data_IF_602697509890
#
_entry.id   IF_602697509890
#
_cell.length_a   1.000
_cell.length_b   1.000
_cell.length_c   1.000
_cell.angle_alpha   90.00
_cell.angle_beta   90.00
_cell.angle_gamma   90.00
#
_symmetry.space_group_name_H-M   'P 1'
#
loop_
_entity.id
_entity.type
_entity.pdbx_description
1 polymer ?
#
# COMPACT_ATOMS: atom_id res chain seq x y z
N UNK A 1 1.05 30.06 -16.75
CA UNK A 1 0.66 28.95 -17.33
C UNK A 1 1.04 27.77 -16.33
N UNK A 2 0.27 26.98 -15.75
CA UNK A 2 0.98 26.02 -15.03
C UNK A 2 2.13 25.16 -15.33
N UNK A 3 3.08 24.19 -15.16
CA UNK A 3 3.73 23.07 -15.44
C UNK A 3 2.55 22.19 -15.91
N UNK A 4 3.09 21.30 -16.93
CA UNK A 4 2.00 20.48 -17.52
C UNK A 4 3.25 18.81 -17.52
N UNK A 5 4.25 19.28 -16.43
CA UNK A 5 5.15 18.06 -16.83
C UNK A 5 6.30 18.21 -15.71
N UNK A 6 6.07 17.64 -14.28
CA UNK A 6 7.42 17.79 -12.96
C UNK A 6 8.39 16.67 -13.18
N UNK A 7 9.47 16.86 -12.49
CA UNK A 7 10.11 15.62 -12.21
C UNK A 7 9.53 15.48 -11.02
N UNK A 8 9.63 13.87 -10.76
CA UNK A 8 9.61 13.38 -9.08
C UNK A 8 10.21 14.73 -7.80
N UNK A 9 11.51 14.61 -8.21
CA UNK A 9 12.44 15.98 -7.20
C UNK A 9 11.62 16.96 -7.03
N UNK A 10 11.30 17.81 -7.89
CA UNK A 10 10.65 19.54 -7.49
C UNK A 10 8.97 19.38 -7.67
N UNK A 11 8.44 18.38 -7.45
CA UNK A 11 6.79 18.40 -7.13
C UNK A 11 6.69 19.05 -6.24
N UNK A 12 6.46 20.65 -5.84
CA UNK A 12 6.01 21.25 -4.77
C UNK A 12 4.89 20.59 -3.84
N UNK A 13 4.33 21.35 -2.57
CA UNK A 13 3.18 20.89 -2.36
C UNK A 13 1.91 21.55 -2.90
N UNK A 14 2.28 22.31 -3.88
CA UNK A 14 1.29 22.94 -4.63
C UNK A 14 0.61 22.31 -6.01
N UNK A 15 1.55 21.30 -5.99
CA UNK A 15 1.29 20.52 -7.43
C UNK A 15 1.04 19.29 -7.59
N UNK A 16 1.35 19.32 -5.99
CA UNK A 16 0.38 17.50 -5.58
C UNK A 16 -0.73 17.16 -5.77
N UNK A 17 -1.62 17.80 -5.80
CA UNK A 17 -3.24 18.06 -6.21
C UNK A 17 -3.42 17.10 -7.80
N UNK A 18 -2.27 17.70 -8.14
CA UNK A 18 -2.32 16.90 -9.90
C UNK A 18 -1.39 15.85 -10.22
N UNK A 19 -0.71 14.90 -9.09
CA UNK A 19 0.52 14.12 -9.48
C UNK A 19 -0.54 12.84 -9.37
N UNK A 20 -1.88 12.85 -8.64
CA UNK A 20 -2.45 11.05 -8.23
C UNK A 20 -1.60 10.95 -7.55
N UNK A 21 -2.27 9.56 -7.14
CA UNK A 21 -1.64 8.99 -5.80
C UNK A 21 -0.83 8.14 -5.70
N UNK A 22 -0.25 7.55 -7.04
CA UNK A 22 1.03 6.50 -7.53
C UNK A 22 2.29 7.73 -7.74
N UNK A 23 1.98 8.50 -8.35
CA UNK A 23 2.95 10.17 -8.62
C UNK A 23 3.03 10.69 -7.53
N UNK A 24 2.29 11.29 -6.62
CA UNK A 24 2.32 12.00 -5.68
C UNK A 24 3.45 11.00 -4.41
N UNK A 25 3.16 9.91 -4.08
CA UNK A 25 3.96 8.96 -3.23
C UNK A 25 5.05 8.92 -3.57
N UNK A 26 5.47 8.09 -4.87
CA UNK A 26 6.98 8.21 -5.69
C UNK A 26 7.72 9.95 -5.41
N UNK A 27 7.32 10.41 -5.21
CA UNK A 27 7.59 11.96 -5.12
C UNK A 27 8.13 12.02 -3.85
N UNK A 28 7.14 12.16 -3.24
CA UNK A 28 7.67 12.24 -1.25
C UNK A 28 8.92 11.26 -1.07
N UNK A 29 8.75 10.12 -1.61
CA UNK A 29 9.51 9.08 -1.32
C UNK A 29 11.07 9.32 -1.80
N UNK A 30 10.80 9.73 -2.59
CA UNK A 30 12.47 10.47 -3.50
C UNK A 30 12.99 10.87 -3.04
N UNK A 31 12.13 12.51 -2.63
CA UNK A 31 12.57 13.40 -1.89
C UNK A 31 12.89 13.27 -0.76
N UNK A 32 12.35 12.02 0.12
CA UNK A 32 12.73 11.89 1.22
C UNK A 32 13.53 11.07 1.45
N UNK A 33 14.69 10.57 0.67
CA UNK A 33 15.89 10.11 0.31
C UNK A 33 15.46 8.45 0.30
N UNK A 34 13.88 8.09 0.00
CA UNK A 34 13.86 6.90 -0.66
C UNK A 34 14.69 6.09 -2.22
N UNK A 35 15.02 5.35 -2.22
CA UNK A 35 16.08 4.67 -3.40
C UNK A 35 14.68 4.60 -4.50
N UNK A 36 14.07 5.23 -4.87
CA UNK A 36 13.41 5.29 -6.16
C UNK A 36 14.16 5.77 -7.64
N UNK A 37 13.29 4.67 -8.53
CA UNK A 37 14.15 5.24 -10.11
C UNK A 37 13.78 6.09 -10.39
N UNK A 38 14.19 6.81 -10.58
CA UNK A 38 14.17 8.64 -11.74
C UNK A 38 13.21 8.44 -12.39
N UNK A 39 12.23 9.83 -12.42
CA UNK A 39 11.17 10.08 -13.36
C UNK A 39 10.55 10.96 -13.24
N UNK A 40 9.59 11.37 -14.02
CA UNK A 40 8.43 12.52 -14.35
C UNK A 40 7.34 12.21 -14.13
N UNK A 41 6.31 13.02 -13.94
CA UNK A 41 4.82 12.88 -13.84
C UNK A 41 4.26 13.89 -14.94
N UNK A 42 3.56 13.27 -15.47
CA UNK A 42 3.14 13.95 -17.00
C UNK A 42 1.33 14.65 -16.33
N UNK A 43 0.74 15.66 -16.08
CA UNK A 43 -0.43 16.17 -15.30
C UNK A 43 -1.54 15.95 -16.24
N UNK A 44 -2.75 16.01 -15.71
CA UNK A 44 -3.76 15.58 -16.50
C UNK A 44 -3.77 16.96 -17.34
N UNK A 45 -3.31 18.40 -16.91
CA UNK A 45 -3.87 19.31 -17.95
C UNK A 45 -2.57 18.94 -19.27
N UNK A 46 -1.85 18.50 -19.28
CA UNK A 46 -0.98 17.64 -20.69
C UNK A 46 -2.22 17.62 -21.66
N UNK A 47 -3.25 16.75 -21.65
CA UNK A 47 -4.39 16.30 -22.70
C UNK A 47 -5.25 17.95 -22.74
N UNK A 48 -5.72 17.81 -23.75
CA UNK A 48 -7.23 18.58 -23.64
C UNK A 48 -7.80 17.50 -24.78
N UNK A 49 -9.22 17.03 -23.82
CA UNK A 49 -9.72 15.80 -24.41
C UNK A 49 -8.61 14.25 -24.46
N UNK A 50 -8.87 13.31 -25.50
CA UNK A 50 -7.99 12.52 -25.39
C UNK A 50 -7.12 13.15 -26.08
N UNK A 51 -6.49 14.06 -27.08
CA UNK A 51 -4.90 14.14 -27.32
C UNK A 51 -4.40 15.06 -26.54
N UNK A 52 -3.47 14.39 -26.06
CA UNK A 52 -1.56 15.26 -25.88
C UNK A 52 -1.11 16.71 -26.40
N UNK A 53 -1.28 17.80 -26.10
CA UNK A 53 -1.03 18.78 -26.38
C UNK A 53 0.19 18.80 -26.99
N UNK A 54 0.84 19.24 -28.02
CA UNK A 54 1.91 19.56 -29.23
C UNK A 54 2.82 19.55 -28.25
N UNK A 55 2.90 21.13 -27.54
CA UNK A 55 4.08 21.44 -26.68
C UNK A 55 4.34 20.71 -25.54
N UNK A 56 3.32 20.25 -24.95
CA UNK A 56 3.96 18.94 -23.64
C UNK A 56 5.01 18.00 -24.14
N UNK A 57 4.07 17.45 -25.55
CA UNK A 57 4.94 16.16 -26.42
C UNK A 57 6.67 16.96 -26.60
N UNK A 58 6.86 18.13 -27.36
CA UNK A 58 8.50 18.64 -27.05
C UNK A 58 8.55 18.68 -26.09
N UNK A 59 8.56 19.11 -24.96
CA UNK A 59 8.38 19.31 -23.70
C UNK A 59 9.21 17.86 -23.08
N UNK A 60 8.43 17.05 -23.28
CA UNK A 60 8.31 15.81 -22.95
C UNK A 60 9.54 15.11 -23.48
N UNK A 61 10.27 15.35 -24.63
CA UNK A 61 11.08 14.70 -25.43
C UNK A 61 12.39 15.13 -24.77
N UNK A 62 12.37 15.77 -23.69
CA UNK A 62 13.43 16.87 -23.48
C UNK A 62 13.74 16.22 -21.77
N UNK A 63 12.73 15.58 -21.21
CA UNK A 63 13.00 14.82 -20.06
C UNK A 63 13.02 13.57 -20.61
N UNK A 64 12.96 13.34 -21.46
CA UNK A 64 13.16 11.62 -22.07
C UNK A 64 15.00 11.65 -22.11
N UNK A 65 15.16 12.44 -23.47
CA UNK A 65 16.49 13.09 -23.62
C UNK A 65 17.21 12.68 -22.27
N UNK A 66 17.26 13.34 -21.43
CA UNK A 66 18.25 13.46 -20.21
C UNK A 66 18.29 12.52 -19.55
N UNK A 67 16.93 11.58 -19.28
CA UNK A 67 17.30 10.65 -18.41
C UNK A 67 18.13 9.00 -19.52
N UNK A 68 17.78 9.31 -21.03
CA UNK A 68 18.82 8.30 -22.11
C UNK A 68 20.08 9.11 -21.70
N UNK A 69 20.65 10.04 -21.34
CA UNK A 69 22.07 10.72 -21.02
C UNK A 69 22.59 10.49 -19.98
N UNK A 70 21.58 10.00 -18.62
CA UNK A 70 22.55 9.89 -17.63
C UNK A 70 22.24 8.43 -17.14
N UNK A 71 21.06 7.82 -18.36
CA UNK A 71 21.12 5.94 -18.17
C UNK A 71 20.64 6.10 -19.32
N UNK A 72 22.11 5.21 -20.26
CA UNK A 72 22.12 4.62 -21.13
C UNK A 72 21.30 2.86 -21.31
N UNK A 73 20.76 3.15 -22.50
CA UNK A 73 19.75 1.86 -22.50
C UNK A 73 18.96 1.66 -21.67
N UNK A 74 18.15 2.80 -21.28
CA UNK A 74 17.00 2.54 -20.44
C UNK A 74 16.09 2.92 -20.86
N UNK A 75 15.14 1.84 -20.58
CA UNK A 75 13.61 1.32 -20.81
C UNK A 75 12.53 2.11 -19.70
N UNK A 76 11.50 3.01 -20.03
CA UNK A 76 10.79 3.53 -19.12
C UNK A 76 9.30 2.82 -18.95
N UNK A 77 8.78 2.70 -17.63
CA UNK A 77 7.20 2.22 -17.35
C UNK A 77 6.74 3.02 -17.37
N UNK A 78 5.34 3.51 -18.18
CA UNK A 78 4.45 4.21 -17.94
C UNK A 78 3.01 3.81 -17.35
N UNK A 79 2.78 4.84 -16.34
CA UNK A 79 1.80 4.02 -15.36
C UNK A 79 0.68 5.16 -14.96
N UNK A 80 -0.46 4.39 -14.85
CA UNK A 80 -1.60 5.87 -14.44
C UNK A 80 -1.07 5.70 -12.78
N UNK A 81 -1.50 7.08 -12.65
CA UNK A 81 -2.15 7.62 -11.53
C UNK A 81 -3.07 8.68 -10.95
N UNK A 82 -4.40 8.04 -10.96
CA UNK A 82 -5.86 8.64 -10.96
C UNK A 82 -5.55 9.63 -9.63
N UNK A 83 -6.19 10.82 -9.85
CA UNK A 83 -6.39 11.68 -8.49
C UNK A 83 -6.95 10.97 -7.33
N UNK A 84 -8.24 10.11 -7.64
CA UNK A 84 -9.14 9.81 -7.09
C UNK A 84 -8.59 7.93 -6.23
N UNK A 85 -7.04 7.57 -6.96
CA UNK A 85 -7.18 6.00 -6.88
C UNK A 85 -6.36 5.89 -5.09
N UNK A 86 -5.91 6.89 -4.40
CA UNK A 86 -5.44 6.52 -3.13
C UNK A 86 -6.23 7.51 -2.16
N UNK A 87 -8.02 7.33 -2.29
CA UNK A 87 -9.09 7.73 -1.89
C UNK A 87 -9.33 6.88 -0.57
N UNK A 88 -9.45 7.24 0.77
CA UNK A 88 -9.62 6.30 2.10
C UNK A 88 -11.47 5.68 1.31
N UNK A 89 -11.84 6.06 0.43
CA UNK A 89 -13.22 5.96 -0.03
C UNK A 89 -13.23 4.50 -1.54
N UNK A 90 -12.34 4.90 -2.00
CA UNK A 90 -11.99 3.98 -3.49
C UNK A 90 -10.56 3.43 -3.41
N UNK A 91 -10.31 2.17 -3.43
CA UNK A 91 -8.84 1.59 -4.06
C UNK A 91 -9.33 0.95 -5.74
N UNK A 92 -8.93 1.60 -6.30
CA UNK A 92 -8.87 1.28 -7.93
C UNK A 92 -7.58 0.20 -8.52
N UNK A 93 -6.89 -1.07 -7.34
CA UNK A 93 -5.63 -1.26 -7.48
C UNK A 93 -6.01 -2.43 -8.83
N UNK A 94 -5.70 -2.01 -10.15
CA UNK A 94 -5.45 -2.88 -10.96
C UNK A 94 -6.76 -2.78 -12.17
N UNK A 95 -7.52 -1.97 -12.19
CA UNK A 95 -8.28 -1.07 -12.93
C UNK A 95 -7.81 -0.17 -14.13
N UNK A 96 -6.49 0.44 -14.04
CA UNK A 96 -5.96 1.25 -15.08
C UNK A 96 -4.46 0.63 -15.39
N UNK A 97 -4.23 1.40 -16.48
CA UNK A 97 -3.58 0.23 -17.61
C UNK A 97 -1.90 0.98 -16.83
N UNK A 98 -0.79 -0.33 -17.35
CA UNK A 98 0.29 0.22 -17.45
C UNK A 98 1.16 -0.41 -18.46
N UNK A 99 2.20 0.33 -18.86
CA UNK A 99 2.99 -0.24 -20.12
C UNK A 99 4.64 -0.40 -19.66
N UNK A 100 4.83 -1.36 -19.46
CA UNK A 100 6.18 -1.74 -19.03
C UNK A 100 6.98 -1.96 -20.45
N UNK A 101 8.67 -1.75 -20.32
CA UNK A 101 9.99 -1.88 -21.06
C UNK A 101 9.78 -0.64 -22.54
N UNK A 102 9.12 0.23 -22.26
CA UNK A 102 8.87 1.30 -23.02
C UNK A 102 10.68 1.93 -23.52
N UNK A 103 10.46 1.65 -25.09
CA UNK A 103 12.24 2.33 -25.48
C UNK A 103 11.90 3.42 -25.80
N UNK A 104 11.47 3.37 -27.25
CA UNK A 104 12.00 4.75 -28.10
C UNK A 104 10.29 6.20 -27.59
N UNK A 105 10.50 6.79 -28.15
CA UNK A 105 9.61 8.16 -28.26
C UNK A 105 8.36 7.86 -28.82
N UNK A 106 8.32 7.09 -29.95
CA UNK A 106 7.06 6.31 -30.37
C UNK A 106 6.45 5.81 -29.42
N UNK A 107 7.03 4.81 -29.01
CA UNK A 107 6.71 4.05 -28.03
C UNK A 107 6.06 4.44 -26.84
N UNK A 108 6.67 5.71 -26.33
CA UNK A 108 6.64 6.40 -24.83
C UNK A 108 5.06 6.89 -25.44
N UNK A 109 4.90 8.03 -26.55
CA UNK A 109 4.11 8.42 -27.02
C UNK A 109 2.63 7.18 -27.15
N UNK A 110 2.68 5.98 -27.34
CA UNK A 110 1.69 4.94 -27.83
C UNK A 110 1.40 4.81 -26.30
N UNK A 111 2.07 4.06 -25.04
CA UNK A 111 1.74 4.08 -23.78
C UNK A 111 1.49 4.94 -23.29
N UNK A 112 1.63 6.65 -23.54
CA UNK A 112 0.37 7.50 -23.01
C UNK A 112 -0.55 7.68 -23.18
N UNK A 113 -1.09 6.91 -24.67
CA UNK A 113 -2.61 7.52 -24.93
C UNK A 113 -3.09 6.10 -24.53
N UNK A 114 -2.23 4.52 -24.29
CA UNK A 114 -2.69 3.49 -23.68
C UNK A 114 -3.73 3.92 -22.29
N UNK A 115 -2.73 4.41 -21.51
CA UNK A 115 -2.44 4.82 -20.04
C UNK A 115 -3.86 5.71 -19.69
N UNK A 116 -3.49 7.28 -21.06
CA UNK A 116 -4.92 7.99 -20.75
C UNK A 116 -6.00 7.87 -20.86
N UNK A 117 -6.38 6.33 -22.27
CA UNK A 117 -7.16 5.75 -22.86
C UNK A 117 -8.25 4.84 -21.64
N UNK A 118 -7.29 4.16 -20.92
CA UNK A 118 -8.04 3.44 -19.92
C UNK A 118 -8.93 3.93 -18.67
N UNK A 119 -8.28 5.18 -18.64
CA UNK A 119 -9.81 5.78 -17.96
C UNK A 119 -11.27 5.92 -18.35
N UNK A 120 -11.47 5.78 -19.78
CA UNK A 120 -12.75 5.67 -20.27
C UNK A 120 -12.82 4.17 -20.26
N UNK A 121 -12.68 2.86 -19.60
CA UNK A 121 -12.82 1.87 -19.89
C UNK A 121 -13.81 1.47 -19.76
N UNK A 122 -14.78 0.38 -19.84
CA UNK A 122 -15.77 -0.53 -19.58
C UNK A 122 -15.82 -0.71 -17.76
N UNK A 123 -14.68 -0.99 -17.60
CA UNK A 123 -14.37 -1.80 -16.34
C UNK A 123 -14.35 -0.44 -15.41
N UNK A 124 -13.37 0.73 -15.56
CA UNK A 124 -13.22 1.74 -14.94
C UNK A 124 -14.85 2.57 -14.69
N UNK A 125 -15.39 2.16 -15.47
CA UNK A 125 -17.13 2.88 -15.64
C UNK A 125 -17.76 2.42 -14.92
N UNK A 126 -17.88 1.17 -15.22
CA UNK A 126 -18.64 0.26 -13.60
C UNK A 126 -18.06 -0.13 -12.26
N UNK A 127 -17.00 0.37 -11.74
CA UNK A 127 -16.47 0.60 -10.82
C UNK A 127 -17.13 1.93 -10.20
N UNK A 128 -16.82 3.16 -10.96
CA UNK A 128 -17.54 4.46 -10.81
C UNK A 128 -18.75 3.92 -10.57
N UNK A 129 -19.23 4.03 -11.35
CA UNK A 129 -21.06 3.90 -11.01
C UNK A 129 -21.36 2.89 -9.83
N UNK A 130 -20.69 2.04 -9.36
CA UNK A 130 -20.48 1.09 -8.32
C UNK A 130 -20.90 2.24 -7.09
N UNK A 131 -19.49 3.04 -7.04
CA UNK A 131 -18.75 3.88 -6.19
C UNK A 131 -19.48 5.46 -5.65
N UNK A 132 -20.47 5.70 -6.77
CA UNK A 132 -20.99 6.89 -6.85
C UNK A 132 -20.43 8.29 -7.64
N UNK A 133 -18.87 7.54 -8.38
CA UNK A 133 -18.57 9.16 -8.81
C UNK A 133 -18.87 9.38 -10.43
N UNK A 134 -19.73 10.21 -10.42
CA UNK A 134 -20.61 10.72 -11.79
C UNK A 134 -19.10 11.44 -12.63
N UNK A 135 -18.44 11.70 -12.19
CA UNK A 135 -17.04 12.27 -12.90
C UNK A 135 -15.98 11.51 -13.61
N UNK A 136 -15.82 11.72 -14.78
CA UNK A 136 -14.53 11.55 -14.91
C UNK A 136 -13.43 11.52 -14.59
N UNK A 137 -12.34 10.34 -13.78
CA UNK A 137 -11.55 10.21 -13.50
C UNK A 137 -10.36 11.63 -13.98
N UNK A 138 -9.86 12.44 -13.62
CA UNK A 138 -8.49 12.81 -13.61
C UNK A 138 -7.76 12.21 -13.58
N UNK A 139 -6.42 11.91 -14.59
CA UNK A 139 -5.35 10.87 -14.31
C UNK A 139 -3.81 11.45 -14.71
N UNK A 140 -3.08 11.92 -13.96
CA UNK A 140 -1.96 12.10 -13.87
C UNK A 140 -1.29 10.31 -15.01
N UNK A 141 0.05 10.86 -15.35
CA UNK A 141 0.48 9.54 -15.74
C UNK A 141 2.02 9.28 -15.43
N UNK A 142 2.31 9.01 -14.53
CA UNK A 142 3.65 8.44 -14.43
C UNK A 142 4.83 7.60 -15.21
N UNK A 143 5.92 8.72 -15.81
CA UNK A 143 6.65 8.25 -16.54
C UNK A 143 7.73 7.85 -15.94
N UNK A 144 8.31 6.36 -15.36
CA UNK A 144 9.60 6.17 -14.53
C UNK A 144 10.77 5.49 -15.43
N UNK A 145 11.66 5.66 -15.21
CA UNK A 145 12.80 4.79 -15.36
C UNK A 145 12.76 3.08 -14.62
N UNK A 146 13.00 2.07 -15.69
CA UNK A 146 12.51 0.64 -15.66
C UNK A 146 13.53 -0.14 -14.90
N UNK A 147 13.16 -0.48 -13.61
CA UNK A 147 14.38 -1.13 -13.14
C UNK A 147 14.67 -2.42 -13.54
N UNK A 148 15.81 -3.00 -13.83
CA UNK A 148 15.63 -4.38 -14.69
C UNK A 148 15.94 -5.27 -13.70
N UNK A 149 15.04 -5.71 -13.39
CA UNK A 149 15.28 -6.61 -12.00
C UNK A 149 15.67 -7.73 -11.75
N UNK A 150 16.47 -8.32 -11.15
CA UNK A 150 16.84 -9.82 -10.78
C UNK A 150 15.55 -9.90 -9.89
N UNK A 151 14.78 -9.60 -8.89
CA UNK A 151 14.35 -9.52 -7.97
C UNK A 151 13.55 -8.95 -7.67
N UNK A 152 12.21 -9.13 -7.59
CA UNK A 152 10.74 -8.14 -7.22
C UNK A 152 9.79 -8.86 -6.23
N UNK A 153 9.48 -7.83 -5.71
CA UNK A 153 8.35 -8.46 -4.43
C UNK A 153 7.67 -7.56 -3.78
N UNK A 154 6.95 -7.94 -3.44
CA UNK A 154 5.86 -7.09 -2.43
C UNK A 154 6.32 -7.04 -1.25
N UNK A 155 6.20 -5.95 0.16
CA UNK A 155 6.72 -6.55 1.51
C UNK A 155 5.17 -5.21 2.03
N UNK A 156 4.45 -6.15 2.61
CA UNK A 156 3.15 -5.34 3.49
C UNK A 156 3.73 -5.47 4.94
N UNK A 157 4.01 -3.99 5.39
CA UNK A 157 4.17 -3.29 6.56
C UNK A 157 3.42 -3.91 8.00
N UNK A 158 2.22 -4.63 7.44
CA UNK A 158 1.57 -5.30 8.77
C UNK A 158 1.17 -6.48 7.78
N UNK A 159 0.57 -7.50 8.63
CA UNK A 159 -0.17 -8.58 7.73
C UNK A 159 -1.27 -8.44 7.33
N UNK A 160 -1.31 -8.64 5.80
CA UNK A 160 -2.21 -8.16 5.20
C UNK A 160 -3.73 -9.30 5.53
N UNK A 161 -3.71 -10.44 5.90
CA UNK A 161 -4.64 -10.95 6.58
C UNK A 161 -4.89 -11.32 7.70
N UNK A 162 -4.18 -11.73 8.50
CA UNK A 162 -4.64 -11.48 10.42
C UNK A 162 -4.03 -9.96 10.54
N UNK A 163 -3.99 -9.30 10.17
CA UNK A 163 -4.17 -7.93 10.85
C UNK A 163 -2.91 -7.62 11.66
N UNK A 164 -2.06 -8.88 12.00
CA UNK A 164 -1.10 -8.43 13.24
C UNK A 164 0.08 -7.67 12.47
N UNK A 165 0.48 -6.40 13.17
CA UNK A 165 0.70 -5.29 12.96
C UNK A 165 2.62 -5.41 13.58
N UNK A 166 2.69 -6.78 14.08
CA UNK A 166 4.15 -6.79 14.79
C UNK A 166 4.67 -7.62 13.73
N UNK A 167 4.33 -8.04 12.30
CA UNK A 167 4.82 -8.97 11.54
C UNK A 167 4.58 -8.00 9.85
N UNK A 168 5.61 -8.11 9.19
CA UNK A 168 5.80 -7.57 7.66
C UNK A 168 5.68 -8.88 7.19
N UNK A 169 4.82 -8.77 6.02
CA UNK A 169 4.60 -10.15 5.57
C UNK A 169 4.84 -10.05 3.95
N UNK A 170 6.01 -10.38 3.47
CA UNK A 170 6.25 -10.34 2.03
C UNK A 170 6.56 -11.36 0.79
N UNK A 171 6.16 -11.47 -0.37
CA UNK A 171 6.25 -12.34 -1.29
C UNK A 171 7.06 -11.94 -2.28
N UNK A 172 8.21 -12.42 -3.31
CA UNK A 172 8.98 -11.94 -4.24
C UNK A 172 9.40 -13.42 -4.65
N UNK A 173 9.36 -12.78 -6.36
CA UNK A 173 10.37 -13.67 -7.37
C UNK A 173 11.43 -13.05 -8.25
N UNK A 174 12.15 -14.15 -8.59
CA UNK A 174 13.55 -13.99 -9.56
C UNK A 174 12.63 -13.66 -10.98
N UNK A 175 13.38 -12.07 -11.32
CA UNK A 175 12.82 -11.15 -12.74
C UNK A 175 12.07 -9.92 -11.90
N UNK A 176 11.35 -10.01 -12.94
CA UNK A 176 9.88 -8.54 -13.08
C UNK A 176 8.92 -9.22 -12.24
N UNK A 177 8.57 -8.10 -11.53
CA UNK A 177 7.01 -8.40 -10.78
C UNK A 177 5.62 -8.80 -10.95
N UNK A 178 5.55 -8.45 -12.60
CA UNK A 178 4.52 -8.96 -13.10
C UNK A 178 3.79 -10.39 -13.05
N UNK A 179 4.85 -11.31 -12.70
CA UNK A 179 4.93 -12.49 -12.08
C UNK A 179 4.34 -13.02 -11.28
N UNK A 180 4.50 -11.89 -10.14
CA UNK A 180 3.55 -12.18 -8.86
C UNK A 180 2.22 -11.44 -8.84
N UNK A 181 2.17 -9.96 -9.78
CA UNK A 181 0.71 -9.90 -9.33
C UNK A 181 -0.26 -10.58 -10.40
N UNK A 182 0.44 -11.14 -11.69
CA UNK A 182 -0.19 -12.17 -12.50
C UNK A 182 -0.42 -13.60 -11.60
N UNK A 183 -0.09 -13.57 -10.79
CA UNK A 183 0.15 -15.31 -9.95
C UNK A 183 0.35 -16.14 -11.03
N UNK A 184 1.07 -16.39 -11.48
CA UNK A 184 1.91 -17.15 -12.58
C UNK A 184 3.45 -17.97 -12.44
N UNK A 185 3.91 -16.76 -10.94
CA UNK A 185 5.29 -17.40 -10.79
C UNK A 185 5.44 -17.99 -9.54
N UNK A 186 6.42 -18.78 -9.00
CA UNK A 186 6.42 -19.81 -8.19
C UNK A 186 6.80 -18.45 -6.84
N UNK A 187 6.20 -17.89 -6.51
CA UNK A 187 6.38 -16.93 -5.23
C UNK A 187 6.83 -17.29 -4.23
N UNK A 188 7.96 -16.60 -3.43
CA UNK A 188 8.35 -17.09 -2.33
C UNK A 188 7.88 -16.38 -1.47
N UNK A 189 7.79 -16.19 0.06
CA UNK A 189 7.05 -15.74 1.40
C UNK A 189 8.53 -15.74 2.39
N UNK A 190 8.62 -14.68 2.65
CA UNK A 190 9.15 -13.97 3.77
C UNK A 190 8.37 -12.95 4.67
N UNK A 191 9.03 -13.18 6.35
CA UNK A 191 8.54 -12.38 6.63
C UNK A 191 9.15 -11.69 8.01
N UNK A 192 9.24 -10.20 8.17
CA UNK A 192 10.29 -9.80 8.98
C UNK A 192 9.51 -9.63 10.43
N UNK A 193 9.99 -9.69 11.60
CA UNK A 193 9.21 -9.42 12.91
C UNK A 193 9.74 -7.91 13.94
N UNK A 194 8.61 -7.14 14.16
CA UNK A 194 8.70 -6.28 14.88
C UNK A 194 9.20 -6.12 16.14
N UNK A 195 9.46 -5.55 16.65
CA UNK A 195 10.70 -4.12 16.41
C UNK A 195 11.84 -4.70 16.11
N UNK A 196 12.16 -6.41 16.28
CA UNK A 196 13.64 -7.10 16.02
C UNK A 196 14.75 -7.10 14.89
N UNK A 197 13.46 -6.68 13.97
CA UNK A 197 14.09 -6.76 12.32
C UNK A 197 14.20 -8.74 12.19
N UNK A 198 13.98 -9.50 12.81
CA UNK A 198 14.04 -10.62 12.48
C UNK A 198 13.61 -11.32 11.42
N UNK A 199 14.72 -11.61 10.51
CA UNK A 199 13.97 -12.50 9.23
C UNK A 199 13.66 -13.84 9.67
N UNK A 200 12.43 -14.33 8.61
CA UNK A 200 12.37 -15.55 8.26
C UNK A 200 11.90 -15.54 6.85
N UNK A 201 12.36 -16.16 6.31
CA UNK A 201 12.33 -16.64 4.73
C UNK A 201 13.60 -17.15 4.05
N UNK A 202 13.56 -17.33 2.57
CA UNK A 202 14.75 -17.47 1.84
C UNK A 202 16.30 -16.77 1.69
N UNK A 203 17.49 -17.56 1.82
CA UNK A 203 18.39 -17.54 2.09
C UNK A 203 19.04 -16.21 0.88
N UNK A 204 18.67 -15.74 -0.19
CA UNK A 204 18.75 -15.08 -1.45
C UNK A 204 18.27 -13.38 -0.91
N UNK A 205 17.39 -13.29 -0.04
CA UNK A 205 16.94 -11.57 0.37
C UNK A 205 17.81 -11.26 1.51
N UNK A 206 18.79 -12.25 2.29
CA UNK A 206 19.54 -11.92 3.22
C UNK A 206 20.74 -10.68 3.41
N UNK A 207 21.16 -10.20 1.86
CA UNK A 207 22.06 -9.10 1.68
C UNK A 207 20.95 -7.85 1.61
N UNK A 208 19.72 -7.96 1.48
CA UNK A 208 18.91 -6.71 1.34
C UNK A 208 17.80 -6.25 2.53
N UNK A 209 18.33 -7.71 3.74
CA UNK A 209 16.58 -7.55 4.78
C UNK A 209 16.92 -6.62 5.32
N UNK A 210 18.01 -6.15 5.69
CA UNK A 210 18.46 -4.55 6.39
C UNK A 210 17.76 -3.39 6.20
N UNK A 211 18.22 -3.11 5.13
CA UNK A 211 17.62 -1.96 4.05
C UNK A 211 16.54 -2.19 4.00
N UNK A 212 15.89 -3.11 3.28
CA UNK A 212 14.11 -3.71 3.38
C UNK A 212 13.34 -3.22 4.33
N UNK A 213 13.68 -3.89 6.06
CA UNK A 213 13.08 -4.18 7.07
C UNK A 213 13.79 -2.07 7.19
N UNK A 214 14.31 -1.14 7.02
CA UNK A 214 14.65 -0.06 7.67
C UNK A 214 13.88 0.80 6.83
N UNK A 215 13.94 1.06 5.59
CA UNK A 215 13.31 1.80 4.55
C UNK A 215 11.26 1.43 4.91
N UNK A 216 11.05 0.30 5.66
CA UNK A 216 9.55 0.19 5.46
C UNK A 216 9.02 0.35 6.46
N UNK A 217 9.77 0.05 7.61
CA UNK A 217 9.98 0.68 8.93
C UNK A 217 9.64 2.26 9.02
N UNK A 218 10.75 2.91 8.72
CA UNK A 218 10.62 4.38 8.49
C UNK A 218 9.29 5.37 7.55
N UNK A 219 8.68 3.94 6.26
CA UNK A 219 7.79 5.20 5.57
C UNK A 219 6.79 4.66 6.44
N UNK A 220 6.48 3.56 7.15
CA UNK A 220 5.22 3.23 7.62
C UNK A 220 5.18 3.84 8.95
N UNK A 221 6.00 4.79 9.90
CA UNK A 221 6.10 5.54 10.69
C UNK A 221 6.13 6.92 10.06
N UNK A 222 6.23 7.20 8.70
CA UNK A 222 5.76 8.77 8.20
C UNK A 222 4.75 8.88 7.67
N UNK A 223 3.92 7.96 7.42
CA UNK A 223 2.40 7.87 7.33
C UNK A 223 1.62 7.46 7.57
N UNK A 224 2.04 7.15 9.24
CA UNK A 224 1.53 6.89 10.62
C UNK A 224 0.35 5.38 9.98
N UNK A 225 0.41 4.77 9.33
CA UNK A 225 -0.37 3.83 9.00
C UNK A 225 0.15 2.62 7.99
N UNK A 226 0.01 1.36 8.17
CA UNK A 226 0.81 0.27 7.62
C UNK A 226 0.46 0.49 5.51
N UNK A 227 1.83 0.07 5.11
CA UNK A 227 2.23 0.17 4.23
C UNK A 227 2.09 -1.33 2.92
N UNK A 228 1.78 -1.20 1.84
CA UNK A 228 1.42 -2.01 0.61
C UNK A 228 2.69 -1.56 0.01
N UNK A 229 3.90 -2.21 0.49
CA UNK A 229 5.41 -1.58 -0.69
C UNK A 229 5.66 -2.55 -2.03
N UNK A 230 5.47 -2.18 -3.37
CA UNK A 230 6.33 -2.85 -4.40
C UNK A 230 7.90 -2.18 -4.33
N UNK A 231 9.12 -3.29 -4.38
CA UNK A 231 10.40 -3.03 -4.73
C UNK A 231 10.78 -4.28 -5.43
N UNK A 232 12.30 -3.37 -5.73
CA UNK A 232 13.01 -4.31 -6.44
C UNK A 232 13.94 -4.46 -6.27
N UNK A 233 15.10 -5.25 -6.80
CA UNK A 233 16.67 -5.56 -6.72
C UNK A 233 17.19 -5.91 -8.17
N UNK A 234 18.29 -4.92 -8.18
CA UNK A 234 18.63 -4.89 -9.51
C UNK A 234 20.39 -4.30 -9.04
N UNK A 235 21.67 -5.00 -10.02
CA UNK A 235 22.67 -4.67 -9.66
C UNK A 235 23.24 -4.59 -8.38
N UNK A 236 22.54 -5.50 -7.53
CA UNK A 236 22.81 -5.40 -5.90
C UNK A 236 21.96 -4.54 -5.22
N UNK A 237 21.47 -3.37 -5.62
CA UNK A 237 20.61 -2.37 -4.85
C UNK A 237 19.23 -2.27 -4.93
N UNK A 238 18.70 -2.20 -3.84
CA UNK A 238 17.17 -2.01 -3.57
C UNK A 238 16.66 -0.70 -3.90
N UNK A 239 15.50 -1.22 -4.89
CA UNK A 239 14.79 0.18 -4.98
C UNK A 239 13.52 0.01 -4.99
N UNK A 240 12.10 1.01 -4.42
CA UNK A 240 11.18 0.85 -4.17
C UNK A 240 10.52 1.74 -5.62
N UNK A 241 9.20 0.58 -5.99
CA UNK A 241 8.76 1.13 -7.38
C UNK A 241 7.29 1.43 -6.85
N UNK A 242 6.87 1.35 -5.79
CA UNK A 242 5.42 2.20 -5.44
C UNK A 242 5.14 1.43 -4.29
N UNK A 243 3.92 2.54 -3.33
CA UNK A 243 4.05 2.26 -2.05
C UNK A 243 2.31 2.95 -1.69
N UNK A 244 1.81 2.57 -0.76
CA UNK A 244 0.66 2.62 -0.71
C UNK A 244 -0.30 2.08 0.34
N UNK A 245 -1.26 2.74 1.15
CA UNK A 245 -1.80 2.41 2.66
C UNK A 245 -2.43 0.96 2.33
N UNK A 246 -2.52 0.21 3.37
CA UNK A 246 -2.92 -1.15 3.08
C UNK A 246 -4.27 -1.07 3.79
N UNK A 247 -4.90 -0.82 2.52
CA UNK A 247 -6.26 -0.99 2.77
C UNK A 247 -7.66 -2.05 3.67
N UNK A 248 -7.07 -3.12 3.36
CA UNK A 248 -7.58 -4.27 3.96
C UNK A 248 -7.25 -4.51 5.59
N UNK A 249 -6.74 -3.88 6.25
CA UNK A 249 -6.56 -3.70 7.97
C UNK A 249 -7.58 -3.16 9.13
N UNK A 250 -8.75 -2.77 7.61
CA UNK A 250 -10.05 -2.20 8.87
C UNK A 250 -10.23 -3.58 9.68
N UNK A 251 -10.64 -3.31 10.36
CA UNK A 251 -11.46 -4.50 11.82
C UNK A 251 -12.75 -4.69 11.57
N UNK A 252 -13.27 -3.36 10.02
CA UNK A 252 -14.74 -4.40 9.60
C UNK A 252 -15.04 -2.91 8.80
N UNK A 253 -15.94 -3.09 7.84
CA UNK A 253 -16.62 -2.53 6.96
C UNK A 253 -17.24 -1.51 7.36
N UNK A 254 -17.22 -0.25 6.58
CA UNK A 254 -17.75 0.68 7.33
C UNK A 254 -19.27 0.73 6.91
N UNK A 255 -19.23 0.52 5.26
CA UNK A 255 -20.08 0.60 4.40
C UNK A 255 -21.11 -0.77 4.72
N UNK A 256 -20.67 -2.20 5.26
CA UNK A 256 -21.51 -2.82 5.89
C UNK A 256 -21.76 -3.01 7.17
N UNK A 257 -21.28 -2.15 8.05
CA UNK A 257 -20.70 -2.06 9.55
C UNK A 257 -20.54 -3.71 10.02
N UNK A 258 -20.08 -4.36 9.42
CA UNK A 258 -19.63 -6.17 9.56
C UNK A 258 -17.95 -5.45 10.24
N UNK A 259 -18.01 -5.83 11.60
CA UNK A 259 -16.64 -6.04 12.29
C UNK A 259 -16.16 -7.06 12.76
N UNK A 260 -15.00 -7.40 12.89
CA UNK A 260 -14.36 -9.31 12.68
C UNK A 260 -13.08 -8.58 13.82
N UNK A 261 -12.97 -8.36 14.72
CA UNK A 261 -11.67 -8.14 15.45
C UNK A 261 -10.83 -9.31 15.81
N UNK A 262 -11.27 -10.22 15.41
CA UNK A 262 -10.45 -11.94 15.43
C UNK A 262 -9.47 -11.60 14.42
N UNK A 263 -9.68 -11.11 13.31
CA UNK A 263 -8.77 -11.03 12.50
C UNK A 263 -7.52 -10.24 12.28
N UNK A 264 -8.09 -9.40 13.65
CA UNK A 264 -6.68 -8.10 14.23
C UNK A 264 -5.88 -8.43 15.11
N UNK A 265 -4.82 -9.63 14.36
CA UNK A 265 -3.69 -10.05 15.32
C UNK A 265 -4.23 -11.39 15.90
N UNK A 266 -3.31 -12.42 16.90
CA UNK A 266 -3.22 -13.68 17.40
C UNK A 266 -3.14 -13.64 18.71
N UNK A 267 -4.62 -13.35 19.00
CA UNK A 267 -5.43 -13.02 20.32
C UNK A 267 -6.66 -14.31 20.27
N UNK A 268 -6.35 -14.80 21.79
CA UNK A 268 -7.56 -15.58 22.39
C UNK A 268 -8.79 -14.55 23.10
N UNK A 269 -9.54 -15.24 22.18
CA UNK A 269 -11.23 -14.17 22.37
C UNK A 269 -11.88 -15.25 22.95
N UNK A 270 -12.26 -14.71 23.98
CA UNK A 270 -13.87 -15.50 24.66
C UNK A 270 -15.07 -14.18 25.23
N UNK A 271 -16.41 -15.04 24.74
CA UNK A 271 -17.38 -14.54 25.14
C UNK A 271 -18.19 -14.70 26.43
N UNK A 272 -17.38 -15.54 27.66
CA UNK A 272 -17.97 -15.83 28.31
C UNK A 272 -18.94 -15.62 29.15
N UNK A 273 -18.12 -14.63 30.20
CA UNK A 273 -18.32 -13.31 31.13
C UNK A 273 -19.27 -12.25 30.13
N UNK A 274 -18.67 -11.91 29.07
CA UNK A 274 -19.50 -10.88 27.96
C UNK A 274 -21.00 -11.38 27.82
N UNK A 275 -20.68 -12.70 27.51
CA UNK A 275 -21.92 -12.95 26.73
C UNK A 275 -23.45 -13.46 27.76
N UNK A 276 -22.85 -13.37 28.88
CA UNK A 276 -24.26 -12.81 29.84
C UNK A 276 -24.69 -11.91 30.27
N UNK A 277 -23.67 -10.87 30.29
CA UNK A 277 -24.40 -9.32 29.88
C UNK A 277 -24.73 -8.74 28.76
N UNK A 278 -24.25 -9.69 27.68
CA UNK A 278 -24.24 -8.71 26.03
C UNK A 278 -24.87 -10.01 24.96
N UNK A 279 -25.55 -10.86 25.59
CA UNK A 279 -25.84 -11.89 24.66
C UNK A 279 -26.53 -12.05 23.41
N UNK A 280 -26.35 -11.01 22.90
CA UNK A 280 -27.07 -10.59 21.26
C UNK A 280 -26.66 -9.88 20.68
N UNK A 281 -26.84 -10.02 19.41
CA UNK A 281 -25.85 -8.99 18.21
C UNK A 281 -25.95 -7.88 19.06
N UNK A 282 -24.70 -6.84 18.77
CA UNK A 282 -24.71 -5.72 19.10
C UNK A 282 -25.49 -4.59 18.01
N UNK A 283 -25.91 -3.95 17.85
CA UNK A 283 -25.72 -3.18 16.62
C UNK A 283 -24.81 -2.03 16.22
N UNK A 284 -24.47 -1.62 15.35
CA UNK A 284 -23.10 -0.59 14.88
C UNK A 284 -23.31 0.49 15.62
N UNK A 285 -24.18 1.07 16.52
CA UNK A 285 -24.24 2.35 17.01
C UNK A 285 -23.77 1.76 18.55
N UNK A 286 -24.30 0.76 19.31
CA UNK A 286 -23.58 0.11 20.19
C UNK A 286 -22.28 -0.27 20.34
N UNK A 287 -22.07 -1.12 19.47
CA UNK A 287 -20.24 -0.92 19.09
C UNK A 287 -19.41 -0.35 19.55
N UNK A 288 -19.72 0.93 18.83
CA UNK A 288 -19.16 2.35 18.74
C UNK A 288 -19.33 2.98 20.17
N UNK A 289 -20.22 2.83 20.88
CA UNK A 289 -19.99 3.47 22.18
C UNK A 289 -19.67 2.54 23.15
N UNK A 290 -19.35 1.22 23.14
CA UNK A 290 -18.40 -0.10 23.58
C UNK A 290 -17.02 0.39 23.18
N UNK A 291 -16.74 0.12 22.32
CA UNK A 291 -15.14 0.44 21.47
C UNK A 291 -14.72 1.94 22.55
N UNK A 292 -15.39 2.85 22.08
CA UNK A 292 -14.49 4.35 22.53
C UNK A 292 -14.85 4.34 24.15
N UNK A 293 -15.47 3.44 24.78
CA UNK A 293 -15.17 3.29 26.08
C UNK A 293 -14.32 2.53 26.80
N UNK A 294 -13.96 1.43 25.66
CA UNK A 294 -12.39 0.63 25.77
C UNK A 294 -11.34 1.26 25.33
N UNK A 295 -11.27 2.13 24.38
CA UNK A 295 -10.26 2.92 24.03
C UNK A 295 -10.08 3.93 24.95
N UNK A 296 -11.09 4.47 25.84
CA UNK A 296 -10.90 5.86 26.83
C UNK A 296 -9.93 5.19 27.65
N UNK A 297 -10.67 3.81 28.54
CA UNK A 297 -10.19 3.01 29.40
C UNK A 297 -9.35 1.93 29.86
N UNK A 298 -9.41 1.77 28.85
CA UNK A 298 -8.50 0.22 29.14
C UNK A 298 -7.30 0.54 27.95
N UNK A 299 -6.64 1.53 28.43
CA UNK A 299 -5.74 1.44 26.79
C UNK A 299 -4.14 1.00 28.13
N UNK A 300 -3.90 -0.23 27.52
CA UNK A 300 -2.92 -0.64 27.80
C UNK A 300 -1.99 0.26 26.97
N UNK A 301 -0.46 0.70 27.03
CA UNK A 301 0.28 1.41 26.16
C UNK A 301 0.78 0.24 24.89
N UNK A 302 0.70 -0.08 23.83
CA UNK A 302 1.07 -0.89 22.55
C UNK A 302 -0.48 -1.26 22.09
N UNK A 303 -1.62 -0.60 21.86
CA UNK A 303 -3.69 -0.60 21.48
C UNK A 303 -3.52 -2.38 21.21
N UNK A 304 -3.76 -2.70 22.53
CA UNK A 304 -4.58 -4.05 22.71
C UNK A 304 -5.62 -3.68 23.31
N UNK A 305 -6.31 -4.28 22.40
CA UNK A 305 -8.05 -3.94 22.74
C UNK A 305 -8.15 -5.44 23.46
N UNK A 306 -8.87 -4.65 24.69
CA UNK A 306 -9.75 -4.97 25.75
C UNK A 306 -11.20 -6.19 25.18
N UNK A 307 -11.68 -5.43 24.03
CA UNK A 307 -12.94 -5.88 23.62
C UNK A 307 -12.96 -6.02 22.49
N UNK A 308 -13.14 -6.92 21.94
CA UNK A 308 -13.75 -6.99 20.44
C UNK A 308 -15.15 -7.23 20.06
N UNK A 309 -15.33 -6.77 18.77
CA UNK A 309 -16.78 -7.50 17.79
C UNK A 309 -16.16 -8.86 16.82
N UNK A 310 -16.67 -9.60 17.38
CA UNK A 310 -16.70 -10.93 16.36
C UNK A 310 -18.19 -11.61 15.83
N UNK A 311 -18.44 -11.31 14.40
CA UNK A 311 -19.96 -11.31 13.61
C UNK A 311 -20.29 -10.82 14.58
N UNK A 312 -20.48 -9.71 15.37
CA UNK A 312 -21.78 -9.04 15.61
C UNK A 312 -21.97 -9.23 17.45
N UNK A 313 -20.99 -9.88 17.52
CA UNK A 313 -21.33 -10.37 19.24
C UNK A 313 -19.86 -9.77 19.71
N UNK A 314 -19.91 -9.34 21.45
CA UNK A 314 -18.75 -8.92 21.79
C UNK A 314 -18.05 -10.06 22.32
N UNK A 315 -16.68 -10.16 22.66
CA UNK A 315 -15.37 -10.72 22.93
C UNK A 315 -14.70 -9.74 23.56
N UNK A 316 -14.13 -10.97 24.62
CA UNK A 316 -13.09 -10.09 25.62
C UNK A 316 -11.62 -10.86 24.98
N UNK A 317 -11.14 -9.98 25.13
CA UNK A 317 -9.32 -10.52 24.65
C UNK A 317 -8.57 -11.22 26.18
N UNK A 318 -8.38 -12.29 25.97
CA UNK A 318 -7.87 -13.25 26.96
C UNK A 318 -6.06 -13.02 26.93
N UNK A 319 -5.52 -13.13 25.71
CA UNK A 319 -4.34 -13.09 25.74
C UNK A 319 -3.62 -11.54 26.40
N UNK A 320 -4.42 -10.58 26.48
CA UNK A 320 -3.80 -9.27 27.19
C UNK A 320 -3.70 -9.78 28.73
N UNK A 321 -4.58 -10.37 29.49
CA UNK A 321 -4.63 -10.39 30.99
C UNK A 321 -4.29 -11.50 31.44
N UNK A 322 -3.85 -12.87 30.23
CA UNK A 322 -2.72 -13.65 30.24
C UNK A 322 -1.27 -13.09 30.14
N UNK A 323 -0.57 -12.04 29.78
CA UNK A 323 0.60 -11.72 29.08
C UNK A 323 0.29 -10.94 30.78
N UNK A 324 0.08 -10.32 31.36
CA UNK A 324 0.53 -9.91 32.57
C UNK A 324 0.38 -11.14 33.40
N UNK A 325 -0.55 -11.75 33.29
CA UNK A 325 -0.12 -12.24 34.77
C UNK A 325 1.26 -13.86 34.85
N UNK A 326 1.83 -13.60 33.42
CA UNK A 326 2.57 -14.42 32.89
C UNK A 326 4.13 -13.47 33.23
N UNK A 327 3.90 -12.58 33.29
CA UNK A 327 4.61 -11.25 33.62
C UNK A 327 5.25 -11.12 34.94
N UNK A 328 4.06 -11.13 35.99
CA UNK A 328 3.85 -11.48 37.03
C UNK A 328 4.65 -12.87 37.32
N UNK A 329 4.85 -13.45 36.81
CA UNK A 329 5.47 -15.14 37.28
C UNK A 329 4.84 -16.21 37.29
N UNK A 330 3.44 -16.21 37.04
CA UNK A 330 2.14 -16.78 36.94
C UNK A 330 2.85 -18.20 35.89
N UNK A 331 2.25 -19.28 36.63
CA UNK A 331 2.84 -20.36 35.29
C UNK A 331 1.13 -20.72 34.57
N UNK A 332 1.62 -21.40 33.52
CA UNK A 332 0.19 -22.35 33.25
C UNK A 332 -1.19 -23.11 34.14
N UNK A 333 -0.27 -23.81 34.79
CA UNK A 333 -0.65 -24.87 35.93
C UNK A 333 -1.42 -23.56 37.09
N UNK A 334 -0.94 -22.43 37.65
CA UNK A 334 -1.22 -21.61 38.64
C UNK A 334 -3.01 -20.88 37.83
N UNK A 335 -2.45 -21.00 36.46
CA UNK A 335 -3.74 -20.32 35.62
C UNK A 335 -5.07 -21.33 36.00
N UNK A 336 -4.96 -22.12 35.42
CA UNK A 336 -6.12 -23.37 34.99
C UNK A 336 -6.23 -24.11 36.49
N UNK A 337 -5.96 -23.38 37.72
CA UNK A 337 -6.51 -24.39 38.95
C UNK A 337 -7.36 -23.52 39.13
N UNK A 338 -8.09 -22.13 38.83
CA UNK A 338 -9.33 -21.64 39.26
C UNK A 338 -10.11 -21.75 38.43
#
# INVERSE_FOLDING_TARGET
MGNEIEWFAEITPELRKWTGGKGGMLARMLQAGYPIPNGFIVFPQAFQGEKLKEKTWKEMIRYLEKLRKDYPNVSFAVRSSALSEDSALASFAGEFESVLEVQTNEDVLKALYVVHHSQYSERVRAYSAVKGFEEAHQMAIVVQIMVPSEISGVLFTADPITGNRSVMSGNFVFGLGEQLVSGKGNARVFSLFKPSGRYKGPKELLPYIKKLYWYASRLEKAMGEPQDIEWAIANGQLFFLQARPVTTLSPGNMDTFEWNDSLSGDFLWTNTNVGESISDVVTPLSWSIIRALDEEHNVIPGHYLMSGNICGRVYSNVSVPLSVFFAFGWNKKSILKK
#
